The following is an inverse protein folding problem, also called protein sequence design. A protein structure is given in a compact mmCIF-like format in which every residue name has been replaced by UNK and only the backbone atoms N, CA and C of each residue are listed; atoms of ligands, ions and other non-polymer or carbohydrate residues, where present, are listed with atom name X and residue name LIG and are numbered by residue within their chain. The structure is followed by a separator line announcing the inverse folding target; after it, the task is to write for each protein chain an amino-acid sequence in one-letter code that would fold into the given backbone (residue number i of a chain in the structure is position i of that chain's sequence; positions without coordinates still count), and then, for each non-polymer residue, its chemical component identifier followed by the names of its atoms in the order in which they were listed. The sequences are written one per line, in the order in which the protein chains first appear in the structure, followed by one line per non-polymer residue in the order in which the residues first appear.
data_IF_894932791042
#
_entry.id   IF_894932791042
#
_cell.length_a   1.000
_cell.length_b   1.000
_cell.length_c   1.000
_cell.angle_alpha   90.00
_cell.angle_beta   90.00
_cell.angle_gamma   90.00
#
_symmetry.space_group_name_H-M   'P 1'
#
loop_
_entity.id
_entity.type
_entity.pdbx_description
1 polymer ?
#
# COMPACT_ATOMS: atom_id res chain seq x y z
N UNK A 1 21.24 1.32 -3.60
CA UNK A 1 20.27 1.15 -2.48
C UNK A 1 18.60 0.38 -3.61
N UNK A 2 18.45 0.68 -5.01
CA UNK A 2 17.50 0.22 -5.74
C UNK A 2 17.20 -1.40 -5.67
N UNK A 3 18.39 -2.39 -5.25
CA UNK A 3 18.23 -3.93 -4.96
C UNK A 3 18.34 -4.13 -4.12
N UNK A 4 18.58 -3.67 -2.61
CA UNK A 4 18.45 -4.27 -1.06
C UNK A 4 17.85 -3.00 -0.58
N UNK A 5 17.10 -2.06 -0.70
CA UNK A 5 16.18 -1.11 -0.08
C UNK A 5 14.76 -1.66 0.77
N UNK A 6 14.52 -2.37 0.11
CA UNK A 6 13.61 -3.15 0.77
C UNK A 6 14.15 -4.16 2.24
N UNK A 7 14.55 -4.47 2.26
CA UNK A 7 15.64 -5.20 3.09
C UNK A 7 15.52 -4.55 4.29
N UNK A 8 15.88 -2.77 4.60
CA UNK A 8 15.98 -2.39 5.48
C UNK A 8 14.56 -1.41 5.94
N UNK A 9 13.51 -1.28 5.20
CA UNK A 9 12.75 -1.05 5.04
C UNK A 9 11.70 -1.18 6.16
N UNK A 10 10.85 -0.12 6.91
CA UNK A 10 10.54 0.22 7.87
C UNK A 10 8.65 -0.48 7.68
N UNK A 11 8.57 -1.97 7.31
CA UNK A 11 7.56 -2.24 6.53
C UNK A 11 6.55 -3.18 7.87
N UNK A 12 7.26 -3.10 8.87
CA UNK A 12 6.50 -3.94 10.12
C UNK A 12 6.01 -2.95 10.90
N UNK A 13 4.48 -3.26 11.11
CA UNK A 13 3.99 -1.68 11.72
C UNK A 13 4.30 -2.55 13.46
N UNK A 14 4.25 -3.65 13.91
CA UNK A 14 4.86 -3.97 15.44
C UNK A 14 6.44 -3.43 15.67
N UNK A 15 7.01 -3.36 14.52
CA UNK A 15 8.47 -3.36 15.01
C UNK A 15 9.19 -4.30 15.86
N UNK A 16 8.93 -5.63 15.42
CA UNK A 16 9.13 -6.88 15.87
C UNK A 16 10.43 -7.52 15.33
N UNK A 17 10.43 -7.45 14.19
CA UNK A 17 11.17 -7.86 13.10
C UNK A 17 12.75 -7.38 13.23
N UNK A 18 13.63 -8.25 13.74
CA UNK A 18 15.12 -7.57 13.61
C UNK A 18 15.55 -7.34 12.43
N UNK A 19 16.03 -6.02 11.75
CA UNK A 19 16.31 -5.89 10.48
C UNK A 19 18.00 -6.05 10.54
N UNK A 20 18.38 -7.06 9.85
CA UNK A 20 20.03 -7.18 9.59
C UNK A 20 20.51 -5.73 9.05
N UNK A 21 21.87 -5.44 9.26
CA UNK A 21 22.68 -4.40 8.45
C UNK A 21 22.83 -4.80 7.21
N UNK A 22 22.14 -3.81 6.28
CA UNK A 22 22.53 -4.32 5.00
C UNK A 22 23.83 -3.40 4.30
N UNK A 23 24.87 -4.51 4.16
CA UNK A 23 26.35 -3.98 4.21
C UNK A 23 26.23 -3.15 2.56
N UNK A 24 25.55 -3.63 1.87
CA UNK A 24 25.76 -2.77 0.38
C UNK A 24 25.15 -1.65 0.64
N UNK A 25 24.67 -1.15 1.91
CA UNK A 25 24.70 0.62 2.18
C UNK A 25 26.06 1.26 2.53
N UNK A 26 26.68 0.43 2.81
CA UNK A 26 27.98 1.14 3.49
C UNK A 26 28.71 1.58 2.33
N UNK A 27 28.76 3.22 1.74
CA UNK A 27 29.57 3.54 0.90
C UNK A 27 31.17 3.12 0.81
N UNK A 28 31.59 2.86 1.71
CA UNK A 28 33.23 2.49 2.33
C UNK A 28 34.06 1.03 1.63
N UNK A 29 32.92 0.35 1.52
CA UNK A 29 32.90 -1.07 0.73
C UNK A 29 32.89 -0.98 -1.12
N UNK A 30 32.49 0.62 -1.26
CA UNK A 30 33.01 1.25 -3.03
C UNK A 30 33.80 2.07 -3.01
N UNK A 31 34.58 2.50 -1.60
CA UNK A 31 35.63 3.45 -2.09
C UNK A 31 35.37 4.51 -1.86
N UNK A 32 34.25 4.66 -1.35
CA UNK A 32 33.40 6.22 -1.17
C UNK A 32 33.50 6.24 0.51
N UNK A 33 33.67 8.04 0.75
CA UNK A 33 33.15 7.98 1.97
C UNK A 33 34.39 7.87 3.04
N UNK A 34 35.79 7.36 2.63
CA UNK A 34 36.21 6.94 3.69
C UNK A 34 36.82 7.73 4.80
N UNK A 35 36.75 8.97 4.84
CA UNK A 35 36.49 9.98 5.85
C UNK A 35 35.81 10.80 5.81
N UNK A 36 35.86 12.04 6.58
CA UNK A 36 34.27 12.41 7.27
C UNK A 36 34.10 13.92 5.59
N UNK A 37 35.30 13.92 5.48
CA UNK A 37 35.55 15.34 4.09
C UNK A 37 35.16 14.26 2.74
N UNK A 38 35.43 12.72 3.27
CA UNK A 38 34.92 12.02 1.35
C UNK A 38 33.28 11.80 1.36
N UNK A 39 32.51 12.34 2.89
CA UNK A 39 30.94 12.45 2.81
C UNK A 39 30.51 13.26 2.06
N UNK A 40 31.47 14.59 2.17
CA UNK A 40 31.14 15.98 1.61
C UNK A 40 31.64 16.19 0.04
N UNK A 41 32.40 14.91 -0.48
CA UNK A 41 32.41 14.89 -2.18
C UNK A 41 31.45 15.30 -2.59
N UNK A 42 31.89 15.53 -3.89
CA UNK A 42 30.54 16.29 -5.12
C UNK A 42 30.57 15.54 -5.97
N UNK A 43 29.65 14.80 -6.20
CA UNK A 43 29.57 13.68 -7.61
C UNK A 43 28.22 14.28 -8.32
N UNK A 44 28.20 14.33 -9.89
CA UNK A 44 27.14 14.77 -11.39
C UNK A 44 26.67 13.25 -10.80
N UNK A 45 25.16 14.16 -10.69
CA UNK A 45 23.82 13.23 -10.30
C UNK A 45 22.98 12.78 -11.81
N UNK A 46 23.66 13.54 -12.80
CA UNK A 46 22.81 13.75 -13.89
C UNK A 46 22.84 11.95 -14.49
N UNK A 47 21.84 11.64 -15.02
CA UNK A 47 21.45 10.03 -15.56
C UNK A 47 21.68 8.76 -14.50
N UNK A 48 22.17 9.51 -13.08
CA UNK A 48 22.33 8.12 -11.98
C UNK A 48 21.07 8.48 -11.29
N UNK A 49 20.63 9.94 -10.66
CA UNK A 49 19.52 9.63 -9.95
C UNK A 49 18.55 10.30 -10.08
N UNK A 50 17.00 10.33 -10.48
CA UNK A 50 15.93 11.31 -11.32
C UNK A 50 15.52 11.66 -9.71
N UNK A 51 16.09 13.10 -10.22
CA UNK A 51 16.22 14.08 -9.47
C UNK A 51 14.44 15.21 -9.95
N UNK A 52 14.59 15.60 -11.06
CA UNK A 52 13.58 16.01 -11.86
C UNK A 52 13.30 15.27 -13.11
N UNK A 53 11.81 15.88 -13.50
CA UNK A 53 11.46 15.38 -15.49
C UNK A 53 12.57 16.22 -16.42
N UNK A 54 12.87 14.88 -17.07
CA UNK A 54 13.87 14.91 -18.16
C UNK A 54 14.35 16.02 -19.08
N UNK A 55 13.72 17.33 -18.67
CA UNK A 55 13.44 18.36 -19.47
C UNK A 55 13.98 19.76 -19.00
N UNK A 56 14.61 19.92 -18.33
CA UNK A 56 15.57 21.55 -17.45
C UNK A 56 16.98 21.25 -18.02
N UNK A 57 17.20 21.73 -18.80
CA UNK A 57 18.90 22.01 -18.61
C UNK A 57 20.05 20.76 -18.12
N UNK A 58 21.13 21.24 -19.16
CA UNK A 58 22.25 20.54 -19.15
C UNK A 58 22.88 21.24 -17.94
N UNK A 59 22.89 21.83 -17.16
CA UNK A 59 23.80 21.97 -15.79
C UNK A 59 23.99 21.00 -14.99
N UNK A 60 25.29 20.45 -14.35
CA UNK A 60 25.75 19.50 -13.62
C UNK A 60 25.30 19.71 -12.82
N UNK A 61 24.65 19.00 -11.96
CA UNK A 61 23.88 18.77 -10.47
C UNK A 61 25.17 17.36 -9.87
N UNK A 62 25.43 18.42 -9.05
CA UNK A 62 26.23 18.08 -8.24
C UNK A 62 26.04 17.89 -6.72
N UNK A 63 25.97 16.77 -6.31
CA UNK A 63 25.31 16.29 -4.43
C UNK A 63 26.14 16.17 -3.98
N UNK A 64 26.11 16.41 -2.58
CA UNK A 64 26.92 15.62 -1.65
C UNK A 64 27.16 14.03 -1.52
N UNK A 65 28.08 13.51 -1.49
CA UNK A 65 27.80 11.73 -1.29
C UNK A 65 26.69 11.89 -0.22
N UNK A 66 26.66 12.58 1.04
CA UNK A 66 25.89 12.67 2.19
C UNK A 66 24.42 12.64 2.27
N UNK A 67 24.11 13.73 0.56
CA UNK A 67 23.20 14.35 -0.15
C UNK A 67 22.89 13.13 -0.64
N UNK A 68 22.96 12.30 -1.49
CA UNK A 68 22.85 11.69 -1.92
C UNK A 68 22.47 10.24 -1.33
N UNK A 69 23.30 9.90 -0.26
CA UNK A 69 22.65 8.32 0.43
C UNK A 69 21.62 9.06 0.82
N UNK A 70 21.44 10.42 1.55
CA UNK A 70 19.90 10.82 2.76
C UNK A 70 18.96 10.81 1.57
N UNK A 71 18.99 10.90 0.23
CA UNK A 71 17.95 11.21 -0.78
C UNK A 71 17.62 9.67 -1.10
N UNK A 72 18.41 9.06 -1.40
CA UNK A 72 18.12 7.37 -1.66
C UNK A 72 17.42 6.52 -0.75
N UNK A 73 17.93 6.93 0.64
CA UNK A 73 17.41 6.50 1.79
C UNK A 73 15.79 6.86 2.05
N UNK A 74 15.37 7.92 1.98
CA UNK A 74 14.78 8.88 1.99
C UNK A 74 13.67 7.88 1.03
N UNK A 75 13.75 7.75 -0.01
CA UNK A 75 13.20 6.94 -1.14
C UNK A 75 12.96 5.53 -0.96
N UNK A 76 14.05 4.87 -0.74
CA UNK A 76 13.81 3.35 -0.68
C UNK A 76 13.89 2.55 0.56
N UNK A 77 14.27 3.08 1.90
CA UNK A 77 14.16 2.84 3.17
C UNK A 77 13.33 3.72 4.11
N UNK A 78 11.89 4.24 3.42
CA UNK A 78 10.92 4.06 4.18
C UNK A 78 9.65 3.30 5.17
N UNK A 79 8.66 3.83 5.19
CA UNK A 79 7.54 2.62 5.37
C UNK A 79 6.74 2.00 4.46
N UNK A 80 7.55 2.09 2.92
CA UNK A 80 6.86 1.40 1.54
C UNK A 80 8.34 0.30 1.22
N UNK A 81 8.80 -0.67 0.87
CA UNK A 81 10.05 -1.52 0.48
C UNK A 81 9.24 -1.82 -0.70
N UNK A 82 10.17 -1.39 -1.73
CA UNK A 82 10.07 -1.47 -2.80
C UNK A 82 11.31 -2.76 -3.52
N UNK A 83 10.35 -3.55 -4.24
CA UNK A 83 11.40 -4.57 -5.06
C UNK A 83 10.92 -4.41 -6.33
N UNK A 84 11.77 -4.33 -7.20
CA UNK A 84 12.00 -4.28 -8.64
C UNK A 84 12.43 -4.55 -9.60
N UNK A 85 14.21 -4.57 -8.81
CA UNK A 85 15.24 -4.79 -9.67
C UNK A 85 15.17 -6.60 -10.16
N UNK A 86 14.76 -7.45 -9.67
CA UNK A 86 14.32 -8.54 -10.14
C UNK A 86 13.78 -8.35 -11.78
N UNK A 87 12.88 -8.10 -12.19
CA UNK A 87 11.94 -7.80 -13.41
C UNK A 87 12.87 -7.83 -14.68
N UNK A 88 13.01 -8.64 -15.50
CA UNK A 88 14.13 -8.91 -16.54
C UNK A 88 14.19 -7.52 -17.38
N UNK A 89 12.68 -6.47 -17.85
CA UNK A 89 12.79 -5.68 -18.39
C UNK A 89 13.56 -4.33 -18.12
N UNK A 90 14.44 -3.58 -18.65
CA UNK A 90 15.07 -2.30 -18.01
C UNK A 90 14.15 -1.72 -18.44
N UNK A 91 12.78 -1.67 -19.52
CA UNK A 91 12.19 -0.36 -19.21
C UNK A 91 11.55 -0.09 -18.18
N UNK A 92 11.01 -1.46 -17.58
CA UNK A 92 9.93 -1.63 -16.04
C UNK A 92 10.84 -0.67 -15.35
N UNK A 93 12.17 -1.58 -15.17
CA UNK A 93 13.14 -1.08 -14.05
C UNK A 93 13.14 0.35 -13.71
N UNK A 94 13.91 0.92 -14.99
CA UNK A 94 13.83 2.44 -15.52
C UNK A 94 12.24 3.12 -15.23
N UNK A 95 11.39 2.67 -15.44
CA UNK A 95 10.35 3.30 -14.84
C UNK A 95 10.17 3.34 -13.30
N UNK A 96 10.40 2.56 -12.83
CA UNK A 96 10.48 2.09 -11.56
C UNK A 96 11.07 3.21 -10.98
N UNK A 97 11.91 2.97 -11.07
CA UNK A 97 13.33 4.22 -10.82
C UNK A 97 13.43 5.76 -10.71
N UNK A 98 12.60 6.46 -12.14
CA UNK A 98 12.32 7.36 -12.22
C UNK A 98 11.05 7.61 -11.64
N UNK A 99 9.77 6.70 -11.55
CA UNK A 99 8.87 7.00 -11.18
C UNK A 99 9.13 7.13 -9.10
N UNK A 100 10.12 6.67 -8.63
CA UNK A 100 10.08 6.65 -6.87
C UNK A 100 11.04 7.76 -6.83
N UNK A 101 11.77 7.98 -7.64
CA UNK A 101 13.11 8.81 -7.13
C UNK A 101 12.74 10.17 -7.78
N UNK A 102 11.91 10.44 -9.29
CA UNK A 102 11.62 11.81 -9.89
C UNK A 102 10.24 12.05 -8.90
N UNK A 103 9.52 11.68 -8.22
CA UNK A 103 8.18 12.02 -7.16
C UNK A 103 8.94 12.49 -6.18
N UNK A 104 8.81 13.49 -5.79
CA UNK A 104 8.66 13.92 -4.54
C UNK A 104 7.97 13.33 -3.47
N UNK A 105 7.86 11.57 -3.82
CA UNK A 105 8.09 10.94 -2.36
C UNK A 105 7.56 11.57 -1.12
N UNK A 106 7.03 11.96 -0.05
CA UNK A 106 7.28 12.30 0.82
C UNK A 106 8.58 11.65 1.31
N UNK A 107 9.60 12.31 2.14
CA UNK A 107 10.56 11.78 2.82
C UNK A 107 9.80 11.27 4.48
N UNK A 108 10.41 10.34 4.85
CA UNK A 108 10.35 9.75 6.51
C UNK A 108 9.61 11.10 7.28
N UNK A 109 10.56 12.15 6.88
CA UNK A 109 10.48 13.95 7.66
C UNK A 109 9.65 14.41 7.20
N UNK A 110 9.28 14.06 5.88
CA UNK A 110 8.12 14.79 5.00
C UNK A 110 6.82 14.14 5.78
N UNK A 111 5.93 15.07 6.22
CA UNK A 111 4.45 14.59 7.05
C UNK A 111 3.92 14.38 5.44
N UNK A 112 3.54 12.97 4.97
CA UNK A 112 2.93 12.19 3.73
C UNK A 112 1.76 12.78 3.86
N UNK A 113 0.95 13.30 4.86
CA UNK A 113 -0.35 13.27 4.83
C UNK A 113 -1.00 15.13 4.83
N UNK A 114 0.50 16.08 4.34
CA UNK A 114 0.26 17.12 4.33
C UNK A 114 0.25 17.45 2.73
N UNK A 115 0.02 16.99 1.53
CA UNK A 115 -0.15 16.64 0.82
C UNK A 115 -1.49 16.11 0.00
N UNK A 116 -2.10 15.24 1.16
CA UNK A 116 -3.22 14.31 1.16
C UNK A 116 -4.62 15.48 1.29
N UNK A 117 -5.45 15.55 0.15
CA UNK A 117 -6.82 16.53 0.24
C UNK A 117 -7.57 15.91 1.91
N UNK A 118 -8.32 16.82 2.46
CA UNK A 118 -8.93 16.48 3.70
C UNK A 118 -10.11 15.58 3.53
N UNK A 119 -10.77 15.68 2.28
CA UNK A 119 -11.54 14.92 1.84
C UNK A 119 -11.16 13.39 2.26
N UNK A 120 -10.00 13.17 0.85
CA UNK A 120 -9.16 12.03 0.88
C UNK A 120 -8.66 11.19 2.53
N UNK A 121 -8.58 12.10 3.32
CA UNK A 121 -8.03 11.74 4.67
C UNK A 121 -9.21 11.52 5.32
N UNK A 122 -10.32 12.12 5.20
CA UNK A 122 -11.48 11.56 6.22
C UNK A 122 -11.73 10.31 5.62
N UNK A 123 -12.17 10.39 3.87
CA UNK A 123 -12.43 8.91 3.78
C UNK A 123 -11.60 7.34 4.30
N UNK A 124 -10.16 8.01 4.14
CA UNK A 124 -9.75 6.76 4.77
C UNK A 124 -9.61 6.46 6.16
N UNK A 125 -10.19 7.31 7.06
CA UNK A 125 -10.27 7.31 8.60
C UNK A 125 -11.91 6.91 8.70
N UNK A 126 -12.73 7.23 8.00
CA UNK A 126 -13.98 6.29 7.82
C UNK A 126 -14.29 5.27 7.62
N UNK A 127 -13.35 4.39 6.55
CA UNK A 127 -13.46 3.09 6.30
C UNK A 127 -12.56 2.72 7.29
N UNK A 128 -11.11 3.19 7.97
CA UNK A 128 -10.77 2.38 9.15
C UNK A 128 -11.68 2.32 10.41
N UNK A 129 -12.33 3.27 10.70
CA UNK A 129 -13.20 3.04 11.63
C UNK A 129 -14.18 2.13 11.34
N UNK A 130 -14.88 2.51 10.28
CA UNK A 130 -16.07 1.44 10.06
C UNK A 130 -15.83 -0.28 9.97
N UNK A 131 -14.84 -0.57 9.69
CA UNK A 131 -13.86 -1.91 9.86
C UNK A 131 -13.86 -2.07 11.00
N UNK A 132 -13.12 -1.74 11.87
CA UNK A 132 -13.27 -1.86 13.66
C UNK A 132 -14.47 -1.51 13.99
N UNK A 133 -15.43 -1.35 14.01
CA UNK A 133 -16.60 -1.01 14.48
C UNK A 133 -17.32 -2.44 14.35
N UNK A 134 -17.41 -2.76 12.88
CA UNK A 134 -18.34 -4.03 12.64
C UNK A 134 -17.19 -5.11 13.24
N UNK A 135 -16.28 -5.42 13.56
CA UNK A 135 -15.44 -6.20 13.89
C UNK A 135 -16.14 -6.64 15.65
N UNK A 136 -15.70 -5.36 16.16
CA UNK A 136 -16.13 -4.98 17.46
C UNK A 136 -17.65 -5.63 17.51
N UNK A 137 -18.23 -4.91 16.93
CA UNK A 137 -19.88 -5.34 16.87
C UNK A 137 -20.38 -6.97 16.90
N UNK A 138 -19.85 -7.26 15.94
CA UNK A 138 -19.59 -9.00 15.25
C UNK A 138 -18.93 -9.75 16.66
N UNK A 139 -18.12 -8.97 16.83
CA UNK A 139 -17.67 -10.04 18.23
C UNK A 139 -18.88 -10.04 19.85
N UNK A 140 -19.03 -8.59 20.17
CA UNK A 140 -20.19 -8.47 20.95
C UNK A 140 -21.54 -8.88 20.71
N UNK A 141 -22.25 -9.61 19.72
CA UNK A 141 -23.30 -9.92 19.46
C UNK A 141 -23.25 -11.00 19.11
N UNK A 142 -22.41 -11.68 18.53
CA UNK A 142 -22.27 -13.06 17.93
C UNK A 142 -20.48 -13.69 18.93
N UNK A 143 -20.39 -13.89 19.79
CA UNK A 143 -19.09 -14.29 20.12
C UNK A 143 -18.79 -15.62 19.84
N UNK A 144 -19.59 -16.33 19.47
CA UNK A 144 -19.10 -17.98 18.86
C UNK A 144 -19.48 -17.83 17.29
N UNK A 145 -19.25 -16.82 16.85
CA UNK A 145 -19.09 -16.40 15.25
C UNK A 145 -17.31 -17.11 15.16
N UNK A 146 -17.18 -18.12 14.11
CA UNK A 146 -15.93 -17.44 13.33
C UNK A 146 -16.19 -16.68 12.38
N UNK A 147 -15.43 -15.25 12.71
CA UNK A 147 -16.20 -13.98 11.80
C UNK A 147 -14.81 -14.17 10.64
N UNK A 148 -13.81 -14.47 10.76
CA UNK A 148 -12.42 -13.71 10.00
C UNK A 148 -12.24 -12.45 9.86
N UNK A 149 -12.26 -11.95 11.16
CA UNK A 149 -12.08 -10.18 10.60
C UNK A 149 -10.96 -9.38 10.54
N UNK A 150 -10.99 -7.81 10.18
CA UNK A 150 -9.81 -7.29 9.29
C UNK A 150 -8.82 -6.37 10.27
N UNK A 151 -8.81 -7.07 11.58
CA UNK A 151 -8.27 -6.82 13.30
C UNK A 151 -6.45 -6.60 12.84
N UNK A 152 -6.07 -5.24 13.02
CA UNK A 152 -5.21 -5.00 12.50
C UNK A 152 -4.89 -5.08 10.96
N UNK A 153 -5.72 -5.47 9.74
CA UNK A 153 -5.54 -5.14 8.25
C UNK A 153 -6.51 -4.12 7.63
N UNK A 154 -7.04 -3.46 8.52
CA UNK A 154 -8.28 -2.35 8.24
C UNK A 154 -7.67 -1.37 7.02
N UNK A 155 -6.07 -1.16 7.02
CA UNK A 155 -5.67 -0.45 5.53
C UNK A 155 -5.74 -0.98 4.27
N UNK A 156 -6.45 -2.38 4.28
CA UNK A 156 -6.95 -3.47 3.06
C UNK A 156 -8.14 -2.11 2.52
N UNK A 157 -9.08 -1.94 2.94
CA UNK A 157 -10.28 -1.22 2.26
C UNK A 157 -10.07 0.13 1.91
N UNK A 158 -9.30 1.30 2.78
CA UNK A 158 -8.37 2.24 1.90
C UNK A 158 -7.73 2.08 0.44
N UNK A 159 -7.01 0.83 0.27
CA UNK A 159 -5.74 0.79 -0.41
C UNK A 159 -6.92 0.49 -2.00
N UNK A 160 -7.70 -0.46 -1.37
CA UNK A 160 -8.52 -1.29 -2.36
C UNK A 160 -9.56 0.18 -2.27
N UNK A 161 -10.34 0.99 -1.88
CA UNK A 161 -10.57 2.10 -2.07
C UNK A 161 -10.13 3.25 -3.06
N UNK A 162 -8.81 3.02 -2.99
CA UNK A 162 -8.24 4.11 -3.61
C UNK A 162 -7.76 3.58 -4.95
N UNK A 163 -7.21 2.15 -5.05
CA UNK A 163 -7.22 1.17 -6.41
C UNK A 163 -8.71 1.45 -7.11
N UNK A 164 -10.20 0.90 -7.06
CA UNK A 164 -11.15 1.05 -7.34
C UNK A 164 -11.46 2.74 -7.87
N UNK A 165 -11.13 3.03 -7.24
CA UNK A 165 -11.07 4.93 -7.65
C UNK A 165 -10.62 5.53 -8.59
N UNK A 166 -8.80 4.61 -8.54
CA UNK A 166 -8.04 4.74 -9.78
C UNK A 166 -8.10 4.40 -10.58
N UNK A 167 -8.95 3.21 -10.98
CA UNK A 167 -9.67 2.10 -11.86
C UNK A 167 -10.74 3.00 -13.10
N UNK A 168 -11.60 3.03 -12.06
CA UNK A 168 -12.93 3.86 -12.02
C UNK A 168 -12.45 4.99 -13.10
N UNK A 169 -11.69 6.11 -12.73
CA UNK A 169 -11.07 7.20 -13.22
C UNK A 169 -9.82 6.88 -14.54
N UNK A 170 -9.98 5.90 -14.87
CA UNK A 170 -9.24 5.73 -15.92
C UNK A 170 -10.23 4.54 -16.94
N UNK A 171 -11.27 4.57 -16.53
CA UNK A 171 -12.56 4.15 -17.44
C UNK A 171 -12.65 2.82 -17.58
N UNK A 172 -12.70 1.62 -16.97
CA UNK A 172 -12.51 0.76 -16.13
C UNK A 172 -13.93 0.76 -15.54
N UNK A 173 -14.78 0.05 -16.37
CA UNK A 173 -16.22 -0.72 -16.09
C UNK A 173 -16.35 -1.59 -15.55
N UNK A 174 -15.71 -2.81 -15.10
CA UNK A 174 -15.79 -3.99 -14.27
C UNK A 174 -14.35 -4.46 -13.67
N UNK A 175 -14.71 -4.84 -12.72
CA UNK A 175 -13.18 -5.05 -11.89
C UNK A 175 -14.06 -6.90 -11.36
N UNK A 176 -12.67 -7.61 -11.25
CA UNK A 176 -13.21 -9.21 -10.53
C UNK A 176 -11.92 -9.43 -9.60
N UNK A 177 -12.90 -9.09 -8.55
CA UNK A 177 -11.84 -9.24 -7.18
C UNK A 177 -12.36 -11.22 -5.94
N UNK A 178 -11.11 -11.51 -6.98
CA UNK A 178 -11.49 -12.89 -5.92
C UNK A 178 -10.52 -12.36 -4.72
N UNK A 179 -10.90 -13.17 -3.01
CA UNK A 179 -10.59 -12.72 -1.81
C UNK A 179 -10.56 -13.85 -1.20
N UNK A 180 -9.52 -14.25 0.12
CA UNK A 180 -9.65 -15.05 0.93
C UNK A 180 -10.98 -15.30 1.89
N UNK A 181 -10.98 -15.99 3.31
CA UNK A 181 -11.80 -15.68 4.27
C UNK A 181 -11.93 -13.85 5.44
N UNK A 182 -10.17 -13.72 5.47
CA UNK A 182 -10.11 -12.58 6.15
C UNK A 182 -9.99 -11.41 5.69
N UNK A 183 -10.82 -10.77 6.13
CA UNK A 183 -11.57 -8.88 6.12
C UNK A 183 -13.00 -9.34 5.08
N UNK A 184 -13.21 -10.56 4.65
CA UNK A 184 -14.15 -10.45 3.41
C UNK A 184 -15.63 -9.69 4.21
N UNK A 185 -15.68 -9.75 5.22
CA UNK A 185 -17.29 -9.05 5.90
C UNK A 185 -17.32 -7.74 5.48
N UNK A 186 -15.84 -7.15 6.32
CA UNK A 186 -15.36 -5.92 6.13
C UNK A 186 -15.25 -5.24 4.30
N UNK A 187 -15.08 -6.25 3.99
CA UNK A 187 -15.22 -6.01 2.60
C UNK A 187 -15.90 -5.47 1.91
N UNK A 188 -17.45 -6.28 2.34
CA UNK A 188 -18.47 -7.11 1.37
C UNK A 188 -19.33 -5.24 2.54
N UNK A 189 -19.55 -5.38 3.32
CA UNK A 189 -20.31 -4.35 3.94
C UNK A 189 -19.80 -2.80 4.08
N UNK A 190 -18.23 -2.43 4.04
CA UNK A 190 -18.10 -1.47 4.09
C UNK A 190 -17.74 -0.52 2.54
N UNK A 191 -17.26 -1.32 1.70
CA UNK A 191 -16.71 -1.00 0.09
C UNK A 191 -18.09 -1.49 -0.57
N UNK A 192 -18.30 -3.06 -0.73
CA UNK A 192 -19.41 -3.42 -1.67
C UNK A 192 -20.61 -3.18 -1.22
N UNK A 193 -21.26 -2.31 -0.33
CA UNK A 193 -22.50 -2.23 0.15
C UNK A 193 -23.36 -2.84 0.45
N UNK A 194 -22.53 -4.03 0.50
CA UNK A 194 -23.64 -5.45 0.86
C UNK A 194 -24.49 -5.24 2.47
N UNK A 195 -25.78 -5.67 2.04
CA UNK A 195 -26.72 -4.87 3.14
C UNK A 195 -26.54 -5.64 4.23
N UNK A 196 -26.48 -4.63 5.54
CA UNK A 196 -25.81 -5.56 6.86
C UNK A 196 -27.16 -6.47 7.44
N UNK A 197 -28.42 -5.97 7.15
CA UNK A 197 -29.41 -7.30 7.13
C UNK A 197 -29.70 -8.64 6.57
N UNK A 198 -28.97 -8.58 5.48
CA UNK A 198 -28.85 -9.48 4.82
C UNK A 198 -27.73 -10.51 5.67
N UNK A 199 -26.38 -10.08 6.04
CA UNK A 199 -25.45 -10.43 6.35
C UNK A 199 -25.72 -11.08 7.94
N UNK A 200 -26.65 -10.28 8.76
CA UNK A 200 -26.92 -10.67 9.84
C UNK A 200 -28.07 -12.03 9.63
N UNK A 201 -29.04 -12.06 8.64
CA UNK A 201 -29.83 -12.88 8.26
C UNK A 201 -29.19 -14.43 8.44
N UNK A 202 -27.99 -13.97 7.35
CA UNK A 202 -27.07 -15.40 6.95
C UNK A 202 -26.50 -16.02 8.32
N UNK A 203 -26.04 -15.23 9.20
CA UNK A 203 -25.43 -15.00 10.39
C UNK A 203 -26.33 -16.15 11.72
N UNK A 204 -27.64 -15.53 11.31
CA UNK A 204 -28.68 -16.38 12.24
C UNK A 204 -28.72 -17.70 11.86
N UNK A 205 -28.57 -18.20 10.15
CA UNK A 205 -28.42 -19.54 9.67
C UNK A 205 -30.10 -19.21 8.99
N UNK A 206 -30.13 -18.24 8.35
CA UNK A 206 -31.02 -18.02 7.22
C UNK A 206 -30.17 -18.46 6.23
N UNK A 207 -31.08 -18.37 4.85
CA UNK A 207 -30.68 -18.16 3.30
C UNK A 207 -30.32 -17.39 2.89
N UNK A 208 -29.29 -16.97 2.09
CA UNK A 208 -28.66 -15.69 1.17
C UNK A 208 -29.68 -15.57 0.08
N UNK A 209 -30.11 -16.95 -0.25
CA UNK A 209 -30.89 -16.98 -1.68
C UNK A 209 -32.64 -17.76 -0.87
N UNK A 210 -33.55 -16.55 -2.14
CA UNK A 210 -34.97 -17.49 -2.18
C UNK A 210 -35.03 -18.42 -2.21
N UNK A 211 -36.36 -19.11 -1.04
CA UNK A 211 -36.15 -20.65 -0.51
C UNK A 211 -36.72 -21.86 -2.06
N UNK A 212 -37.43 -20.52 -3.17
CA UNK A 212 -38.40 -21.06 -4.13
C UNK A 212 -36.71 -21.74 -5.43
N UNK A 213 -35.76 -21.36 -4.81
CA UNK A 213 -34.84 -22.25 -6.14
C UNK A 213 -34.10 -23.34 -5.34
N UNK A 214 -34.50 -23.55 -3.97
CA UNK A 214 -33.90 -25.14 -3.68
C UNK A 214 -32.62 -25.05 -3.60
N UNK A 215 -31.72 -24.31 -3.56
CA UNK A 215 -30.25 -24.31 -3.89
C UNK A 215 -29.32 -24.68 -2.12
N UNK A 216 -28.81 -25.77 -1.57
CA UNK A 216 -27.84 -25.05 -0.84
C UNK A 216 -27.27 -24.43 -0.84
N UNK A 217 -27.16 -23.34 1.13
CA UNK A 217 -26.52 -22.44 1.23
C UNK A 217 -24.87 -22.99 1.17
N UNK A 218 -24.07 -21.66 1.19
CA UNK A 218 -22.73 -21.83 1.76
C UNK A 218 -22.31 -21.06 3.05
N UNK A 219 -21.27 -21.61 3.03
CA UNK A 219 -20.85 -20.75 4.59
C UNK A 219 -20.70 -19.68 4.46
N UNK A 220 -20.45 -18.48 5.65
CA UNK A 220 -20.10 -17.09 5.55
C UNK A 220 -19.41 -16.24 5.19
N UNK A 221 -18.11 -16.84 4.83
CA UNK A 221 -17.34 -16.59 4.22
C UNK A 221 -16.90 -16.68 2.82
N UNK A 222 -17.65 -17.48 1.92
CA UNK A 222 -17.91 -17.88 1.00
C UNK A 222 -18.73 -16.62 -0.05
N UNK A 223 -19.78 -15.58 0.78
CA UNK A 223 -20.40 -14.70 0.40
C UNK A 223 -19.95 -13.98 -0.64
N UNK A 224 -20.82 -13.89 -1.63
CA UNK A 224 -20.14 -13.09 -3.00
C UNK A 224 -21.03 -11.64 -3.12
N UNK A 225 -20.57 -10.60 -4.00
CA UNK A 225 -21.31 -10.04 -4.38
C UNK A 225 -21.01 -8.65 -5.23
N UNK A 226 -21.86 -8.54 -6.40
CA UNK A 226 -21.46 -7.57 -7.08
C UNK A 226 -21.97 -6.46 -7.23
N UNK A 227 -21.02 -5.04 -7.14
CA UNK A 227 -21.82 -3.61 -7.07
C UNK A 227 -20.77 -3.16 -8.91
N UNK A 228 -21.98 -2.56 -9.40
CA UNK A 228 -21.66 -1.75 -10.79
C UNK A 228 -20.64 -0.81 -10.20
N UNK A 229 -19.96 -0.52 -10.83
CA UNK A 229 -18.71 0.54 -10.53
C UNK A 229 -19.11 2.29 -11.04
N UNK A 230 -20.20 2.18 -11.74
CA UNK A 230 -21.14 3.90 -11.65
C UNK A 230 -21.24 4.09 -9.95
N UNK A 231 -21.36 3.08 -9.24
CA UNK A 231 -21.48 3.77 -7.64
C UNK A 231 -20.74 3.97 -6.71
N UNK A 232 -19.32 3.67 -7.65
CA UNK A 232 -17.99 4.19 -6.36
C UNK A 232 -17.89 5.31 -6.45
#
# INVERSE_FOLDING_TARGET
MRIHGHRAARIDPLDLIHREEVTAFNPNRYGLGLSKEGMKELFDVNGIIWTRGVSQGKEEELWTLEDIVKRLRGVYVGNIGYDFMHSPSKTERLWFSHLLESQSLPSPDDHPLSIIDDQKRRRVNELLAQSEVLDNFLQAKFPNLKRYGLEGGESMLPALDASFGAAAARGVRHAILAMPHCGMLNLLTDLLRYPPSSLFHKIKGGSELPEDLGVGADMLSDLDSMLVCSRL
#
